data_IF_782195581033
#
_entry.id   IF_782195581033
#
_cell.length_a   1.000
_cell.length_b   1.000
_cell.length_c   1.000
_cell.angle_alpha   90.00
_cell.angle_beta   90.00
_cell.angle_gamma   90.00
#
_symmetry.space_group_name_H-M   'P 1'
#
loop_
_entity.id
_entity.type
_entity.pdbx_description
1 polymer ?
#
# COMPACT_ATOMS: atom_id res chain seq x y z
N UNK A 1 20.97 31.83 8.28
CA UNK A 1 19.38 31.16 7.62
C UNK A 1 20.23 29.68 7.40
N UNK A 2 19.37 29.30 8.29
CA UNK A 2 20.04 27.83 8.72
C UNK A 2 18.79 26.68 7.60
N UNK A 3 19.94 25.83 6.74
CA UNK A 3 18.88 25.40 5.61
C UNK A 3 18.24 24.07 6.33
N UNK A 4 16.82 24.18 6.02
CA UNK A 4 16.19 23.11 6.96
C UNK A 4 16.98 21.75 6.02
N UNK A 5 17.20 20.44 6.83
CA UNK A 5 17.74 19.15 6.39
C UNK A 5 17.01 18.84 5.75
N UNK A 6 17.77 18.46 4.34
CA UNK A 6 17.11 17.73 3.23
C UNK A 6 16.50 16.80 4.07
N UNK A 7 14.98 15.57 3.41
CA UNK A 7 14.99 14.85 4.20
C UNK A 7 15.36 13.59 3.53
N UNK A 8 16.27 13.51 2.66
CA UNK A 8 17.55 12.39 1.88
C UNK A 8 18.93 12.36 3.32
N UNK A 9 19.15 13.89 3.94
CA UNK A 9 20.00 13.83 5.20
C UNK A 9 19.57 12.98 6.39
N UNK A 10 18.29 13.75 6.72
CA UNK A 10 17.67 12.77 7.66
C UNK A 10 17.33 11.44 7.35
N UNK A 11 17.07 11.07 6.37
CA UNK A 11 17.08 9.23 6.00
C UNK A 11 18.53 8.45 6.26
N UNK A 12 19.41 9.33 5.72
CA UNK A 12 20.59 8.40 5.77
C UNK A 12 21.10 8.55 7.12
N UNK A 13 21.24 9.70 7.79
CA UNK A 13 21.33 10.05 9.11
C UNK A 13 21.44 8.77 10.12
N UNK A 14 20.46 7.98 9.85
CA UNK A 14 19.90 7.34 10.68
C UNK A 14 19.21 7.70 12.23
N UNK A 15 19.47 8.84 12.48
CA UNK A 15 18.37 9.67 13.59
C UNK A 15 17.44 9.45 13.27
N UNK A 16 16.63 8.99 13.48
CA UNK A 16 14.62 8.79 14.01
C UNK A 16 14.21 10.47 13.78
N UNK A 17 13.77 11.31 13.31
CA UNK A 17 13.80 12.12 13.45
C UNK A 17 11.77 12.59 14.20
N UNK A 18 11.96 13.01 15.19
CA UNK A 18 10.76 13.16 16.52
C UNK A 18 9.51 13.22 15.63
N UNK A 19 8.81 12.01 15.42
CA UNK A 19 8.14 11.92 15.22
C UNK A 19 7.11 12.52 16.11
N UNK A 20 6.43 13.94 15.77
CA UNK A 20 5.15 14.49 15.15
C UNK A 20 3.93 13.70 14.59
N UNK A 21 3.54 13.18 15.80
CA UNK A 21 1.99 12.80 15.60
C UNK A 21 1.17 14.00 14.60
N UNK A 22 1.11 14.29 13.49
CA UNK A 22 0.67 15.02 12.59
C UNK A 22 -0.98 14.86 12.96
N UNK A 23 -1.42 15.43 12.99
CA UNK A 23 -2.87 15.45 13.61
C UNK A 23 -3.39 14.67 12.23
N UNK A 24 -3.77 13.68 12.49
CA UNK A 24 -4.38 12.81 11.37
C UNK A 24 -5.65 13.90 10.82
N UNK A 25 -5.85 14.31 9.50
CA UNK A 25 -6.07 15.05 8.60
C UNK A 25 -7.79 14.11 9.03
N UNK A 26 -8.83 14.87 9.98
CA UNK A 26 -9.95 14.92 10.05
C UNK A 26 -10.39 14.79 9.01
N UNK A 27 -10.85 13.49 8.11
CA UNK A 27 -11.72 13.04 7.10
C UNK A 27 -10.41 12.93 6.25
N UNK A 28 -9.99 11.88 5.71
CA UNK A 28 -9.29 10.82 4.67
C UNK A 28 -10.50 10.26 4.67
N UNK A 29 -10.80 11.04 3.82
CA UNK A 29 -12.06 10.24 2.08
C UNK A 29 -11.29 9.03 1.74
N UNK A 30 -11.33 8.10 2.08
CA UNK A 30 -10.90 6.82 1.55
C UNK A 30 -10.81 6.83 0.14
N UNK A 31 -9.16 6.44 -1.10
CA UNK A 31 -9.74 6.32 -2.34
C UNK A 31 -9.90 5.18 -2.41
N UNK A 32 -11.65 4.96 -3.03
CA UNK A 32 -12.17 3.83 -3.47
C UNK A 32 -11.29 3.49 -4.94
N UNK A 33 -10.96 2.17 -5.04
CA UNK A 33 -10.34 1.46 -6.40
C UNK A 33 -11.43 1.61 -7.10
N UNK A 34 -11.49 2.38 -8.58
CA UNK A 34 -12.57 2.65 -9.37
C UNK A 34 -12.81 1.13 -10.10
N UNK A 35 -14.28 0.47 -9.21
CA UNK A 35 -14.23 -0.73 -10.18
C UNK A 35 -14.85 -0.38 -11.32
N UNK A 36 -14.93 -0.60 -12.59
CA UNK A 36 -15.25 -0.40 -13.69
C UNK A 36 -15.87 -2.08 -13.48
N UNK A 37 -17.55 -2.27 -13.15
CA UNK A 37 -18.28 -3.33 -12.68
C UNK A 37 -17.93 -4.31 -13.30
N UNK A 38 -17.69 -4.98 -13.81
CA UNK A 38 -17.37 -6.49 -14.33
C UNK A 38 -16.08 -7.01 -14.78
N UNK A 39 -14.78 -6.15 -15.05
CA UNK A 39 -13.93 -6.50 -15.61
C UNK A 39 -12.77 -6.62 -14.94
N UNK A 40 -12.75 -7.43 -13.96
CA UNK A 40 -11.41 -7.39 -13.14
C UNK A 40 -11.29 -8.86 -12.73
N UNK A 41 -10.29 -9.50 -12.50
CA UNK A 41 -10.03 -11.01 -11.84
C UNK A 41 -8.67 -10.44 -10.69
N UNK A 42 -8.99 -11.92 -9.67
CA UNK A 42 -7.81 -11.74 -8.99
C UNK A 42 -7.11 -12.73 -10.22
N UNK A 43 -5.66 -13.09 -10.47
CA UNK A 43 -4.67 -13.86 -10.57
C UNK A 43 -4.19 -14.57 -9.48
N UNK A 44 -3.03 -14.95 -10.17
CA UNK A 44 -2.12 -15.45 -9.07
C UNK A 44 -1.57 -15.13 -7.48
N UNK A 45 -1.75 -15.59 -6.81
CA UNK A 45 -1.42 -15.73 -5.17
C UNK A 45 0.19 -15.10 -5.61
N UNK A 46 0.83 -13.83 -4.75
CA UNK A 46 2.11 -13.27 -5.42
C UNK A 46 2.93 -13.93 -4.07
N UNK A 47 1.92 -13.79 -2.70
CA UNK A 47 3.12 -14.25 -1.73
C UNK A 47 1.69 -14.44 -0.52
N UNK A 48 2.36 -15.67 0.33
CA UNK A 48 1.97 -16.01 1.75
C UNK A 48 3.01 -16.40 2.34
N UNK A 49 3.23 -15.57 3.22
CA UNK A 49 4.00 -15.96 4.54
C UNK A 49 3.05 -17.10 5.17
N UNK A 50 3.78 -18.36 5.63
CA UNK A 50 2.73 -19.08 6.38
C UNK A 50 2.68 -18.06 7.84
N UNK A 51 1.58 -18.78 8.43
CA UNK A 51 0.62 -17.58 9.29
C UNK A 51 0.16 -16.51 9.30
N UNK A 52 0.83 -15.49 8.26
CA UNK A 52 0.88 -14.03 7.96
C UNK A 52 -0.78 -14.16 7.25
N UNK A 53 -1.58 -13.06 8.41
CA UNK A 53 -2.93 -12.79 8.13
C UNK A 53 -3.39 -12.27 6.35
N UNK A 54 -2.50 -11.50 6.49
CA UNK A 54 -2.37 -11.16 5.04
C UNK A 54 -1.83 -11.19 3.74
N UNK A 55 -2.41 -11.11 2.43
CA UNK A 55 -2.66 -12.03 1.54
C UNK A 55 -2.15 -11.27 -0.01
N UNK A 56 -1.58 -11.41 -0.22
CA UNK A 56 -1.04 -10.79 -1.47
C UNK A 56 -1.21 -11.37 -2.78
N UNK A 57 -2.03 -10.81 -4.16
CA UNK A 57 -2.80 -11.19 -4.99
C UNK A 57 -2.51 -10.71 -6.53
N UNK A 58 -1.91 -10.99 -7.42
CA UNK A 58 -2.65 -10.26 -8.85
C UNK A 58 -3.28 -9.91 -8.87
N UNK A 59 -4.01 -8.55 -9.02
CA UNK A 59 -5.30 -8.39 -9.93
C UNK A 59 -5.18 -7.95 -11.12
N UNK A 60 -5.86 -8.34 -11.66
CA UNK A 60 -6.22 -7.91 -13.43
C UNK A 60 -7.23 -6.76 -13.44
N UNK A 61 -7.25 -5.90 -13.58
CA UNK A 61 -8.68 -4.78 -14.39
C UNK A 61 -8.38 -5.06 -16.27
N UNK A 62 -9.51 -4.57 -16.62
CA UNK A 62 -9.96 -4.54 -18.34
C UNK A 62 -10.36 -3.18 -18.04
N UNK A 63 -9.65 -1.81 -18.60
CA UNK A 63 -10.11 -0.90 -18.86
C UNK A 63 -9.69 -0.57 -20.57
N UNK A 64 -11.04 -0.05 -21.21
CA UNK A 64 -11.08 0.31 -22.68
C UNK A 64 -10.47 -0.80 -23.81
N UNK A 65 -10.29 -2.13 -23.06
CA UNK A 65 -9.80 -3.07 -23.83
C UNK A 65 -8.47 -3.34 -23.41
N UNK A 66 -7.60 -2.33 -22.71
CA UNK A 66 -5.98 -2.92 -22.28
C UNK A 66 -6.37 -3.27 -20.83
N UNK A 67 -5.35 -4.88 -20.44
CA UNK A 67 -5.10 -5.81 -19.25
C UNK A 67 -4.26 -4.69 -18.59
N UNK A 68 -4.63 -3.93 -17.70
CA UNK A 68 -3.42 -3.77 -16.31
C UNK A 68 -3.32 -4.20 -15.20
N UNK A 69 -2.39 -4.87 -14.65
CA UNK A 69 -1.97 -5.76 -13.41
C UNK A 69 -1.34 -4.85 -12.47
N UNK A 70 -2.18 -4.82 -11.42
CA UNK A 70 -2.08 -4.69 -9.94
C UNK A 70 -1.63 -5.43 -9.00
N UNK A 71 -1.21 -5.05 -7.47
CA UNK A 71 -0.90 -6.09 -6.50
C UNK A 71 -2.08 -5.26 -5.74
N UNK A 72 -2.83 -6.59 -5.38
CA UNK A 72 -3.51 -6.74 -4.31
C UNK A 72 -3.41 -6.99 -2.69
N UNK A 73 -3.41 -6.38 -1.76
CA UNK A 73 -2.91 -6.87 -0.80
C UNK A 73 -3.89 -6.91 0.21
N UNK A 74 -4.54 -8.25 0.66
CA UNK A 74 -5.57 -8.28 1.25
C UNK A 74 -5.67 -8.68 2.73
N UNK A 75 -6.24 -8.05 3.66
CA UNK A 75 -6.70 -8.16 5.02
C UNK A 75 -7.56 -8.56 5.64
N UNK A 76 -7.48 -9.45 6.55
CA UNK A 76 -8.76 -9.56 7.61
C UNK A 76 -9.25 -8.62 7.99
N UNK A 77 -10.22 -8.89 8.73
CA UNK A 77 -11.17 -7.36 9.31
C UNK A 77 -10.29 -7.83 10.96
N UNK A 78 -10.13 -6.34 11.20
CA UNK A 78 -9.60 -6.42 12.90
C UNK A 78 -11.02 -5.83 13.40
N UNK A 79 -11.40 -6.60 14.31
CA UNK A 79 -12.41 -6.55 14.81
C UNK A 79 -12.11 -5.86 16.17
N UNK A 80 -12.96 -5.89 17.24
CA UNK A 80 -13.39 -4.67 18.64
C UNK A 80 -13.05 -6.41 19.43
N UNK A 81 -12.98 -7.43 19.21
CA UNK A 81 -12.38 -8.88 19.79
C UNK A 81 -10.63 -8.87 19.98
N UNK A 82 -10.02 -8.45 18.44
CA UNK A 82 -8.73 -8.79 18.13
C UNK A 82 -8.43 -7.70 19.20
N UNK A 83 -9.01 -6.20 19.24
CA UNK A 83 -8.53 -5.30 20.52
C UNK A 83 -8.38 -5.55 21.14
N UNK A 84 -9.56 -6.07 22.06
CA UNK A 84 -10.19 -6.36 23.22
C UNK A 84 -9.01 -7.08 23.62
N UNK A 85 -8.48 -8.55 22.88
CA UNK A 85 -7.36 -9.49 23.34
C UNK A 85 -6.07 -8.85 23.68
N UNK A 86 -5.64 -7.79 22.20
CA UNK A 86 -4.48 -7.17 22.72
C UNK A 86 -4.19 -6.34 24.06
N UNK A 87 -5.19 -5.31 23.92
CA UNK A 87 -5.73 -4.54 25.54
C UNK A 87 -5.15 -4.93 26.49
N UNK A 88 -5.71 -6.39 26.96
CA UNK A 88 -5.17 -6.93 27.81
C UNK A 88 -3.63 -7.21 28.08
N UNK A 89 -3.13 -6.99 26.98
CA UNK A 89 -1.36 -7.35 27.08
C UNK A 89 -0.63 -6.09 26.59
N UNK A 90 -1.38 -4.68 26.46
CA UNK A 90 -0.91 -3.57 26.60
C UNK A 90 -1.07 -2.96 27.93
N UNK A 91 0.02 -2.57 29.01
CA UNK A 91 -0.35 -2.06 30.15
C UNK A 91 -0.85 -0.36 30.19
N UNK A 92 -1.79 -0.15 29.53
CA UNK A 92 -2.17 1.19 29.14
C UNK A 92 -3.47 1.65 29.82
N UNK A 93 -3.90 2.38 30.89
CA UNK A 93 -5.23 2.95 31.35
C UNK A 93 -6.17 3.98 30.72
N UNK A 94 -4.89 4.55 29.84
CA UNK A 94 -4.86 5.83 28.75
C UNK A 94 -5.82 5.36 27.41
N UNK A 95 -5.74 4.15 26.95
CA UNK A 95 -6.23 3.77 25.51
C UNK A 95 -7.76 2.98 25.75
N UNK A 96 -8.72 3.61 25.25
CA UNK A 96 -10.11 2.56 25.12
C UNK A 96 -9.80 1.53 23.86
N UNK A 97 -10.65 0.43 23.56
CA UNK A 97 -10.49 -0.23 23.07
C UNK A 97 -10.90 -0.18 21.65
N UNK A 98 -11.27 1.12 21.46
CA UNK A 98 -11.49 1.57 20.19
C UNK A 98 -10.00 2.42 19.83
N UNK A 99 -9.44 2.92 20.63
CA UNK A 99 -7.96 3.25 19.93
C UNK A 99 -7.02 2.22 19.31
N UNK A 100 -7.11 1.30 20.24
CA UNK A 100 -6.42 0.22 20.03
C UNK A 100 -6.25 -0.39 18.58
N UNK A 101 -7.74 -0.91 18.29
CA UNK A 101 -8.52 -0.85 17.08
C UNK A 101 -8.11 -0.23 16.34
N UNK A 102 -8.01 0.81 15.78
CA UNK A 102 -8.02 1.91 15.24
C UNK A 102 -6.14 2.07 14.94
N UNK A 103 -5.41 1.53 16.08
CA UNK A 103 -3.54 2.02 16.08
C UNK A 103 -3.58 0.44 15.32
N UNK A 104 -4.13 -0.39 15.73
CA UNK A 104 -3.55 -2.08 15.78
C UNK A 104 -4.07 -2.25 13.93
N UNK A 105 -4.81 -2.12 13.56
CA UNK A 105 -5.94 -2.31 12.23
C UNK A 105 -4.78 -2.44 11.22
N UNK A 106 -4.01 -3.41 10.67
CA UNK A 106 -2.84 -3.20 9.80
C UNK A 106 -3.58 -2.44 8.68
N UNK A 107 -5.28 -3.15 7.98
CA UNK A 107 -5.57 -2.07 6.61
C UNK A 107 -5.65 -0.88 6.66
N UNK A 108 -5.88 -0.42 8.09
CA UNK A 108 -6.33 1.11 8.23
C UNK A 108 -5.20 1.69 8.26
N UNK A 109 -4.08 1.31 8.99
CA UNK A 109 -2.58 1.65 9.29
C UNK A 109 -2.02 2.03 7.90
N UNK A 110 -1.78 0.86 6.69
CA UNK A 110 -1.56 0.85 5.43
C UNK A 110 -1.98 1.53 4.65
N UNK A 111 -3.33 2.11 4.76
CA UNK A 111 -4.45 3.11 3.62
C UNK A 111 -3.94 4.12 4.28
N UNK A 112 -3.59 4.72 5.59
CA UNK A 112 -3.45 5.91 6.31
C UNK A 112 -2.12 6.06 5.78
N UNK A 113 -0.78 5.08 5.63
CA UNK A 113 0.25 5.21 5.44
C UNK A 113 0.26 5.56 3.40
N UNK A 114 -0.28 5.17 2.60
CA UNK A 114 -0.60 4.85 1.86
C UNK A 114 -1.51 6.68 1.23
N UNK A 115 -2.00 6.64 1.51
CA UNK A 115 -2.90 8.11 1.56
C UNK A 115 -2.20 9.26 1.68
N UNK A 116 -1.16 9.20 3.19
CA UNK A 116 -0.40 10.06 3.22
C UNK A 116 0.84 10.31 2.89
N UNK A 117 1.31 9.38 1.65
CA UNK A 117 2.39 9.78 1.19
C UNK A 117 2.02 10.19 -0.19
N UNK A 118 0.92 9.59 -0.57
CA UNK A 118 0.40 10.08 -2.00
C UNK A 118 -0.39 11.46 -1.80
N UNK A 119 -0.77 11.98 -0.38
CA UNK A 119 -1.20 13.24 -0.58
C UNK A 119 -0.06 14.63 0.01
N UNK A 120 0.66 14.35 0.55
CA UNK A 120 1.67 14.83 1.94
C UNK A 120 3.29 15.05 1.06
N UNK A 121 3.19 13.56 0.46
CA UNK A 121 4.99 13.38 -0.51
C UNK A 121 4.77 14.28 -2.25
N UNK A 122 6.07 15.36 -1.87
CA UNK A 122 6.24 15.50 -3.38
C UNK A 122 6.35 14.77 -4.48
N UNK A 123 5.99 14.66 -5.85
CA UNK A 123 5.90 13.72 -6.74
C UNK A 123 7.32 12.98 -6.59
N UNK A 124 8.51 13.77 -6.81
CA UNK A 124 10.04 13.36 -6.52
C UNK A 124 10.20 12.18 -5.92
N UNK A 125 9.28 12.16 -5.09
CA UNK A 125 10.06 11.55 -3.25
C UNK A 125 8.67 10.10 -3.54
N UNK A 126 7.30 10.08 -4.55
CA UNK A 126 6.54 8.80 -4.76
C UNK A 126 7.27 7.97 -5.01
N UNK A 127 8.25 8.39 -6.26
CA UNK A 127 8.80 7.34 -6.79
C UNK A 127 9.35 6.29 -5.83
N UNK A 128 9.93 6.29 -4.54
CA UNK A 128 10.14 5.50 -4.43
C UNK A 128 9.00 4.36 -3.21
N UNK A 129 7.75 4.74 -3.66
CA UNK A 129 7.12 3.75 -3.03
C UNK A 129 5.93 3.42 -4.59
N UNK A 130 5.62 2.18 -3.88
CA UNK A 130 4.46 1.49 -5.27
C UNK A 130 3.41 2.56 -5.32
N UNK A 131 2.87 3.34 -6.65
CA UNK A 131 2.10 3.69 -6.53
C UNK A 131 0.71 3.09 -5.75
N UNK A 132 0.09 3.99 -5.17
CA UNK A 132 -1.16 3.45 -4.84
C UNK A 132 -2.43 3.84 -5.53
N UNK A 133 -3.63 3.10 -5.26
CA UNK A 133 -4.55 3.20 -6.23
C UNK A 133 -5.87 2.80 -5.36
N UNK A 134 -5.94 2.74 -4.25
CA UNK A 134 -6.97 3.14 -4.03
C UNK A 134 -7.23 1.43 -2.79
N UNK A 135 -8.46 1.50 -2.21
CA UNK A 135 -8.81 0.67 -1.70
C UNK A 135 -10.33 -0.61 -2.31
N UNK A 136 -10.14 -1.37 -1.99
CA UNK A 136 -11.60 -2.51 -2.54
C UNK A 136 -12.30 -2.77 -1.22
N UNK A 137 -13.40 -2.25 -1.00
CA UNK A 137 -14.06 -2.79 0.44
C UNK A 137 -15.65 -2.58 -0.27
N UNK A 138 -16.52 -3.45 0.12
CA UNK A 138 -15.85 -5.03 0.49
C UNK A 138 -15.84 -6.12 -0.72
N UNK A 139 -15.12 -6.68 -0.85
CA UNK A 139 -15.16 -8.32 -1.66
C UNK A 139 -15.23 -8.91 -1.32
N UNK A 140 -16.37 -9.47 -2.36
CA UNK A 140 -17.30 -10.23 -2.00
C UNK A 140 -16.58 -11.71 -2.58
N UNK A 141 -16.25 -12.75 -1.44
CA UNK A 141 -15.56 -13.66 -1.17
C UNK A 141 -15.91 -14.89 -2.08
N UNK A 142 -17.52 -14.61 -2.00
CA UNK A 142 -18.32 -16.08 -2.68
C UNK A 142 -18.02 -16.32 -4.33
N UNK A 143 -17.48 -15.24 -5.10
CA UNK A 143 -16.52 -15.15 -6.50
C UNK A 143 -15.61 -15.98 -6.30
N UNK A 144 -14.82 -16.67 -5.28
CA UNK A 144 -13.62 -17.08 -5.71
C UNK A 144 -13.29 -18.32 -5.09
N UNK A 145 -12.68 -19.71 -5.73
CA UNK A 145 -12.55 -20.69 -5.09
C UNK A 145 -11.94 -20.43 -3.91
N UNK A 146 -12.61 -21.51 -2.55
CA UNK A 146 -12.61 -21.84 -1.70
C UNK A 146 -10.64 -22.03 -1.18
N UNK A 147 -10.18 -22.45 -2.21
CA UNK A 147 -8.54 -22.34 -2.35
C UNK A 147 -7.80 -20.88 -2.31
N UNK A 148 -8.17 -20.47 -3.15
CA UNK A 148 -7.72 -19.19 -3.39
C UNK A 148 -8.48 -17.71 -2.57
N UNK A 149 -9.27 -17.89 -1.84
CA UNK A 149 -10.16 -16.45 -0.96
C UNK A 149 -9.26 -15.29 -0.81
N UNK A 150 -9.54 -14.67 -1.52
CA UNK A 150 -9.26 -13.04 -1.04
C UNK A 150 -9.60 -12.82 0.63
N UNK A 151 -9.36 -12.30 1.32
CA UNK A 151 -9.86 -11.49 2.70
C UNK A 151 -10.87 -10.58 1.94
N UNK A 152 -11.65 -9.89 2.98
CA UNK A 152 -12.39 -8.65 2.50
C UNK A 152 -12.36 -7.68 2.73
N UNK A 153 -11.50 -6.65 2.65
CA UNK A 153 -11.09 -5.52 2.11
C UNK A 153 -9.46 -6.23 1.96
N UNK A 154 -9.03 -5.00 0.66
CA UNK A 154 -7.38 -4.78 -0.10
C UNK A 154 -7.21 -3.40 -0.09
N UNK A 155 -5.81 -3.21 -0.13
CA UNK A 155 -5.38 -2.27 -0.71
C UNK A 155 -4.73 -2.47 -1.93
N UNK A 156 -5.08 -1.68 -2.97
CA UNK A 156 -4.79 -1.80 -4.50
C UNK A 156 -3.26 -1.18 -4.68
N UNK A 157 -2.31 -1.78 -5.05
CA UNK A 157 -1.15 -0.80 -4.97
C UNK A 157 -0.26 -1.25 -6.87
N UNK A 158 0.44 -0.81 -7.31
CA UNK A 158 1.10 -1.05 -8.40
C UNK A 158 1.76 -2.17 -8.54
N UNK A 159 1.39 -3.17 -9.54
CA UNK A 159 1.96 -4.06 -9.36
C UNK A 159 3.45 -4.40 -10.47
N UNK A 160 4.72 -4.25 -9.01
CA UNK A 160 5.60 -4.36 -9.39
C UNK A 160 6.21 -5.48 -9.68
N UNK A 161 6.32 -5.80 -11.12
CA UNK A 161 7.18 -7.12 -11.52
C UNK A 161 8.71 -6.77 -11.33
N UNK A 162 9.63 -7.57 -11.01
CA UNK A 162 11.40 -7.31 -11.05
C UNK A 162 11.57 -7.61 -12.96
N UNK A 163 11.11 -6.89 -13.47
CA UNK A 163 11.52 -6.74 -14.79
C UNK A 163 12.83 -6.41 -14.77
N UNK A 164 14.37 -6.78 -15.35
CA UNK A 164 15.65 -6.14 -15.86
C UNK A 164 15.77 -4.77 -16.09
N UNK A 165 14.65 -4.44 -16.48
CA UNK A 165 14.55 -3.11 -17.62
C UNK A 165 13.75 -2.06 -16.79
N UNK A 166 13.42 -2.58 -15.35
CA UNK A 166 12.26 -1.40 -14.45
C UNK A 166 13.93 -0.87 -13.92
N UNK A 167 13.52 0.27 -14.43
CA UNK A 167 14.59 0.91 -13.18
C UNK A 167 13.92 1.85 -11.90
N UNK A 168 13.59 0.68 -11.05
CA UNK A 168 13.35 1.30 -9.64
C UNK A 168 14.32 1.18 -8.81
N UNK A 169 16.14 1.27 -8.84
CA UNK A 169 16.52 1.64 -8.09
C UNK A 169 18.00 2.30 -8.28
N UNK A 170 18.32 3.65 -7.93
CA UNK A 170 18.56 4.77 -6.85
C UNK A 170 18.52 5.97 -8.37
N UNK A 171 18.88 7.48 -8.03
CA UNK A 171 19.16 8.54 -8.64
C UNK A 171 20.89 8.00 -9.39
N UNK A 172 20.26 8.26 -10.53
CA UNK A 172 22.00 8.91 -11.39
C UNK A 172 21.08 9.59 -12.80
N UNK A 173 22.16 10.96 -12.69
CA UNK A 173 21.23 12.14 -13.19
C UNK A 173 21.52 11.64 -14.94
N UNK A 174 20.78 11.75 -15.31
CA UNK A 174 20.43 12.00 -17.18
C UNK A 174 22.11 12.48 -17.50
N UNK A 175 22.68 11.62 -18.61
CA UNK A 175 23.46 12.31 -19.48
C UNK A 175 22.90 11.55 -21.06
N UNK A 176 22.61 12.79 -22.05
CA UNK A 176 22.25 12.00 -22.97
C UNK A 176 23.00 10.92 -24.02
N UNK A 177 22.18 10.42 -24.73
CA UNK A 177 22.45 10.04 -25.79
C UNK A 177 23.27 8.97 -26.58
N UNK A 178 23.56 8.77 -27.64
CA UNK A 178 22.49 8.25 -29.17
C UNK A 178 22.08 7.14 -29.57
N UNK A 179 21.38 7.43 -30.53
CA UNK A 179 20.67 6.21 -31.07
C UNK A 179 21.49 4.92 -31.79
N UNK A 180 21.10 3.84 -31.85
CA UNK A 180 21.65 2.76 -33.58
C UNK A 180 20.73 2.12 -34.12
N UNK A 181 20.94 1.67 -34.96
CA UNK A 181 19.64 1.51 -35.96
C UNK A 181 19.64 -0.09 -35.90
N UNK A 182 18.19 -0.22 -36.62
CA UNK A 182 18.22 -1.58 -37.18
C UNK A 182 19.16 -2.94 -37.07
N UNK A 183 19.13 -4.25 -36.96
CA UNK A 183 18.67 -4.81 -38.30
C UNK A 183 17.73 -6.07 -37.89
N UNK A 184 17.36 -6.52 -38.93
CA UNK A 184 16.68 -7.55 -38.63
C UNK A 184 16.19 -9.32 -37.53
#
# INVERSE_FOLDING_TARGET
MEEDPTWIDTFFSGKTPPFKVLDEPQGLTTFHFPVPDRQWIFGRRLHEHNGSPIVVFRLYAKEDGVKTSYAAKTFPEYTLNHAQEQWYRIPSTWYTTQDIKDEFDSFLNETRAFEHINRVCPEAQKIYFPRYHGILIPIDRRKFDRRFQPRNQAVILESITPDTNTRRIPCKQLTSAPAFDRVL
#
